data_IF_044589811460
#
_entry.id   IF_044589811460
#
_cell.length_a   1.000
_cell.length_b   1.000
_cell.length_c   1.000
_cell.angle_alpha   90.00
_cell.angle_beta   90.00
_cell.angle_gamma   90.00
#
_symmetry.space_group_name_H-M   'P 1'
#
loop_
_entity.id
_entity.type
_entity.pdbx_description
1 polymer ?
#
# COMPACT_ATOMS: atom_id res chain seq x y z
N UNK A 1 18.71 -17.24 4.41
CA UNK A 1 17.92 -15.86 4.03
C UNK A 1 16.47 -16.60 4.11
N UNK A 2 15.91 -15.78 5.17
CA UNK A 2 14.33 -15.54 5.33
C UNK A 2 13.74 -14.42 5.64
N UNK A 3 14.42 -13.28 5.64
CA UNK A 3 14.08 -12.10 6.63
C UNK A 3 13.13 -11.29 5.42
N UNK A 4 13.55 -11.36 4.46
CA UNK A 4 13.24 -10.56 3.12
C UNK A 4 11.42 -11.00 3.20
N UNK A 5 11.07 -12.25 3.53
CA UNK A 5 9.44 -12.46 3.66
C UNK A 5 8.74 -12.30 4.70
N UNK A 6 10.12 -12.22 5.91
CA UNK A 6 8.41 -11.56 7.14
C UNK A 6 8.59 -10.42 6.72
N UNK A 7 9.38 -9.35 6.47
CA UNK A 7 9.07 -7.92 6.24
C UNK A 7 8.09 -7.29 5.31
N UNK A 8 7.86 -8.25 4.33
CA UNK A 8 6.63 -8.46 3.55
C UNK A 8 5.49 -8.62 3.59
N UNK A 9 5.48 -9.70 4.63
CA UNK A 9 3.81 -9.77 5.45
C UNK A 9 3.91 -8.71 6.23
N UNK A 10 4.44 -9.01 7.43
CA UNK A 10 4.60 -7.49 8.36
C UNK A 10 3.74 -6.51 7.84
N UNK A 11 4.40 -5.97 6.87
CA UNK A 11 4.02 -4.78 6.06
C UNK A 11 2.36 -4.87 5.42
N UNK A 12 2.12 -5.87 5.20
CA UNK A 12 0.69 -6.45 4.83
C UNK A 12 -0.43 -6.76 5.62
N UNK A 13 -0.15 -7.21 6.81
CA UNK A 13 -1.04 -7.31 8.01
C UNK A 13 -1.58 -5.85 9.00
N UNK A 14 0.01 -5.23 8.60
CA UNK A 14 -0.24 -3.68 9.09
C UNK A 14 -1.02 -2.90 7.90
N UNK A 15 -1.04 -3.48 7.44
CA UNK A 15 -1.61 -2.12 5.81
C UNK A 15 -3.05 -3.00 6.16
N UNK A 16 -3.78 -4.27 6.38
CA UNK A 16 -5.08 -4.50 6.44
C UNK A 16 -5.48 -3.48 7.93
N UNK A 17 -4.47 -4.25 9.02
CA UNK A 17 -4.91 -3.50 10.27
C UNK A 17 -5.42 -2.07 10.09
N UNK A 18 -4.63 -0.87 9.12
CA UNK A 18 -4.80 -0.06 9.66
C UNK A 18 -5.91 0.79 8.58
N UNK A 19 -6.38 -0.07 7.32
CA UNK A 19 -7.09 0.15 6.59
C UNK A 19 -8.68 -0.22 7.54
N UNK A 20 -8.31 -1.59 8.27
CA UNK A 20 -9.97 -1.93 8.87
C UNK A 20 -10.28 -0.93 10.14
N UNK A 21 -8.86 0.11 10.16
CA UNK A 21 -8.94 0.58 11.50
C UNK A 21 -10.07 2.19 11.01
N UNK A 22 -9.39 2.85 10.05
CA UNK A 22 -9.93 3.44 9.02
C UNK A 22 -11.99 3.09 8.54
N UNK A 23 -11.91 1.84 8.78
CA UNK A 23 -13.04 1.94 8.38
C UNK A 23 -13.56 1.31 7.68
N UNK A 24 -12.73 0.34 6.33
CA UNK A 24 -13.11 -0.51 5.79
C UNK A 24 -13.09 -2.06 5.66
N UNK A 25 -13.92 -2.31 5.12
CA UNK A 25 -13.93 -4.20 5.04
C UNK A 25 -12.76 -4.42 4.33
N UNK A 26 -11.76 -4.98 4.33
CA UNK A 26 -10.86 -5.58 3.36
C UNK A 26 -11.12 -6.69 2.70
N UNK A 27 -11.77 -7.81 3.49
CA UNK A 27 -12.21 -8.82 2.63
C UNK A 27 -13.98 -8.99 1.51
N UNK A 28 -14.48 -7.30 1.77
CA UNK A 28 -15.36 -7.14 1.07
C UNK A 28 -15.15 -5.85 0.10
N UNK A 29 -14.12 -4.86 0.51
CA UNK A 29 -13.86 -3.62 -0.33
C UNK A 29 -12.73 -3.57 -1.23
N UNK A 30 -11.71 -4.85 -1.10
CA UNK A 30 -10.47 -4.29 -1.52
C UNK A 30 -10.50 -6.02 -2.35
N UNK A 31 -10.37 -5.50 -3.62
CA UNK A 31 -10.30 -6.80 -4.86
C UNK A 31 -8.85 -7.26 -4.78
N UNK A 32 -7.94 -6.57 -4.69
CA UNK A 32 -6.64 -7.14 -4.71
C UNK A 32 -5.50 -6.29 -3.29
N UNK A 33 -4.82 -7.06 -3.15
CA UNK A 33 -3.47 -6.63 -2.40
C UNK A 33 -2.71 -7.59 -2.55
N UNK A 34 -1.16 -6.70 -2.75
CA UNK A 34 0.02 -7.25 -2.70
C UNK A 34 1.29 -6.53 -2.65
N UNK A 35 2.52 -7.23 -1.87
CA UNK A 35 3.38 -5.79 -2.12
C UNK A 35 4.61 -6.00 -2.72
N UNK A 36 5.27 -4.83 -3.29
CA UNK A 36 6.10 -4.27 -4.35
C UNK A 36 7.60 -3.59 -3.79
N UNK A 37 8.31 -4.07 -4.25
CA UNK A 37 9.39 -3.38 -4.30
C UNK A 37 9.45 -2.22 -4.92
N UNK A 38 9.33 -0.67 -4.46
CA UNK A 38 9.39 0.24 -5.11
C UNK A 38 11.13 0.78 -5.24
N UNK A 39 11.92 0.21 -3.95
CA UNK A 39 13.08 1.12 -4.25
C UNK A 39 13.96 0.55 -5.34
N UNK A 40 14.66 1.25 -6.25
CA UNK A 40 14.92 0.38 -7.13
C UNK A 40 16.64 0.32 -6.89
N UNK A 41 17.26 0.32 -5.89
CA UNK A 41 18.43 0.14 -5.52
C UNK A 41 18.30 -0.59 -4.03
N UNK A 42 17.69 0.46 -3.25
CA UNK A 42 17.05 0.13 -1.49
C UNK A 42 15.78 -1.05 -1.35
N UNK A 43 15.69 -1.88 -0.55
CA UNK A 43 14.37 -2.59 -0.18
C UNK A 43 13.34 -1.89 0.76
N UNK A 44 13.12 -0.55 -0.11
CA UNK A 44 11.70 -0.27 0.17
C UNK A 44 10.42 -1.04 -0.18
N UNK A 45 9.21 -1.53 0.25
CA UNK A 45 8.19 -2.36 -0.02
C UNK A 45 6.85 -1.12 0.25
N UNK A 46 6.31 -1.72 -0.29
CA UNK A 46 4.82 -0.66 -0.76
C UNK A 46 3.81 -1.86 -1.24
N UNK A 47 2.82 -1.76 -0.13
CA UNK A 47 1.50 -2.58 -0.28
C UNK A 47 0.80 -1.83 -1.55
N UNK A 48 0.06 -2.59 -2.52
CA UNK A 48 -0.71 -2.44 -3.23
C UNK A 48 -2.16 -2.68 -3.10
N UNK A 49 -3.30 -1.87 -3.33
CA UNK A 49 -4.39 -2.22 -2.71
C UNK A 49 -5.30 -1.28 -3.91
N UNK A 50 -6.22 -2.50 -4.81
CA UNK A 50 -6.80 -2.34 -5.54
C UNK A 50 -8.47 -2.46 -4.71
N UNK A 51 -9.28 -1.44 -5.03
CA UNK A 51 -10.69 -1.44 -4.17
C UNK A 51 -11.91 -1.80 -5.21
N UNK A 52 -12.51 -2.48 -4.95
CA UNK A 52 -13.82 -3.36 -6.01
C UNK A 52 -14.53 -2.00 -6.93
N UNK A 53 -14.81 -0.74 -5.74
CA UNK A 53 -15.54 0.80 -6.27
C UNK A 53 -14.71 1.04 -7.10
N UNK A 54 -13.33 1.27 -7.09
CA UNK A 54 -12.11 1.96 -7.96
C UNK A 54 -11.53 1.05 -8.73
N UNK A 55 -11.43 -0.05 -9.58
CA UNK A 55 -10.80 -1.03 -9.79
C UNK A 55 -9.88 -0.58 -11.11
N UNK A 56 -10.07 1.19 -11.38
CA UNK A 56 -9.09 1.56 -12.27
C UNK A 56 -7.76 2.51 -11.46
N UNK A 57 -8.15 2.17 -9.85
CA UNK A 57 -6.62 2.78 -9.22
C UNK A 57 -6.22 1.78 -8.27
N UNK A 58 -4.71 2.31 -8.40
CA UNK A 58 -3.94 1.31 -7.60
C UNK A 58 -3.37 2.27 -6.55
N UNK A 59 -3.70 1.80 -5.21
CA UNK A 59 -3.30 2.88 -4.08
C UNK A 59 -2.09 2.01 -3.11
N UNK A 60 -0.99 2.92 -2.75
CA UNK A 60 0.13 2.24 -2.40
C UNK A 60 0.58 2.65 -0.97
N UNK A 61 0.96 2.24 -0.06
CA UNK A 61 1.13 1.89 1.28
C UNK A 61 2.42 1.48 1.72
N UNK A 62 3.05 2.62 2.94
CA UNK A 62 4.25 1.84 2.73
C UNK A 62 4.25 2.27 4.59
N UNK A 63 5.54 1.86 4.96
CA UNK A 63 5.85 2.54 5.99
C UNK A 63 6.43 4.33 6.22
N UNK A 64 6.03 5.12 6.73
CA UNK A 64 6.67 6.66 7.37
C UNK A 64 7.62 6.57 7.81
N UNK A 65 8.97 6.62 6.83
CA UNK A 65 10.49 6.75 7.20
C UNK A 65 10.79 6.96 8.83
N UNK A 66 10.67 6.03 9.42
CA UNK A 66 11.79 6.39 10.73
C UNK A 66 10.57 6.07 11.62
N UNK A 67 9.43 5.57 11.83
CA UNK A 67 8.19 4.78 12.59
C UNK A 67 7.13 3.35 11.58
N UNK A 68 6.85 3.25 12.71
CA UNK A 68 6.04 1.77 12.51
C UNK A 68 4.40 2.64 11.75
N UNK A 69 4.15 3.63 11.17
CA UNK A 69 3.18 3.83 10.66
C UNK A 69 2.87 3.66 9.34
N UNK A 70 1.74 3.35 8.59
CA UNK A 70 1.36 2.76 7.39
C UNK A 70 0.87 4.05 7.10
N UNK A 71 1.31 4.43 6.21
CA UNK A 71 1.07 6.05 5.04
C UNK A 71 0.37 5.53 3.95
N UNK A 72 -0.65 5.74 3.01
CA UNK A 72 -0.77 5.99 1.78
C UNK A 72 0.39 7.15 1.04
N UNK A 73 1.23 6.33 0.17
CA UNK A 73 2.19 7.37 -0.68
C UNK A 73 1.78 7.51 -1.92
N UNK A 74 0.91 6.62 -3.02
CA UNK A 74 0.45 7.85 -4.15
C UNK A 74 -0.39 7.02 -4.27
N UNK A 75 -1.43 7.38 -5.19
CA UNK A 75 -2.32 6.82 -6.27
C UNK A 75 -2.11 6.75 -7.14
N UNK A 76 -2.29 5.70 -8.45
CA UNK A 76 -1.57 5.10 -9.85
C UNK A 76 -3.13 4.77 -10.28
N UNK A 77 -3.60 5.64 -11.31
CA UNK A 77 -4.50 5.34 -12.65
C UNK A 77 -4.45 3.94 -13.16
N UNK A 78 -4.41 2.71 -13.63
CA UNK A 78 -3.95 1.99 -14.57
C UNK A 78 -4.03 2.16 -16.08
N UNK A 79 -4.74 2.93 -15.88
CA UNK A 79 -5.61 3.44 -17.38
C UNK A 79 -4.61 3.97 -18.09
N UNK A 80 -4.14 4.82 -16.99
CA UNK A 80 -3.47 6.33 -17.77
C UNK A 80 -1.79 6.31 -17.49
N UNK A 81 -1.64 4.75 -16.61
CA UNK A 81 -0.41 4.92 -15.73
C UNK A 81 0.05 6.55 -14.84
N UNK A 82 -0.63 7.17 -14.73
CA UNK A 82 -0.43 8.50 -14.12
C UNK A 82 -0.57 8.61 -12.45
N UNK A 83 0.39 8.82 -11.85
CA UNK A 83 0.76 8.67 -10.49
C UNK A 83 0.26 10.17 -10.18
N UNK A 84 -1.09 9.96 -9.17
CA UNK A 84 -1.52 11.04 -8.45
C UNK A 84 -0.89 10.90 -7.32
N UNK A 85 0.52 11.56 -6.70
CA UNK A 85 0.64 11.78 -5.65
C UNK A 85 -0.19 12.25 -5.01
N UNK A 86 -0.36 12.02 -3.78
CA UNK A 86 -0.74 12.78 -2.79
C UNK A 86 0.30 13.83 -1.64
N UNK A 87 0.54 15.20 -1.96
CA UNK A 87 1.52 15.55 -0.92
C UNK A 87 0.81 15.84 0.25
N UNK A 88 1.28 14.94 1.99
CA UNK A 88 0.58 15.02 2.55
C UNK A 88 -0.29 16.09 3.24
N UNK A 89 -1.33 15.98 3.14
CA UNK A 89 -2.90 16.71 3.53
C UNK A 89 -2.63 16.98 5.06
N UNK A 90 -1.96 18.35 5.04
CA UNK A 90 -1.72 18.95 6.04
C UNK A 90 -2.73 18.30 7.69
#
# INVERSE_FOLDING_TARGET
MFIANQEKNALLEDTISYLTEDGYDVESEVEEMYVVNVGQDEKIYAVVATYNDEPKLNYFYAYKKGTNKIIQIAVVNIGTHQPTIHPESK
#
